data_IF_432328308500
#
_entry.id   IF_432328308500
#
_cell.length_a   1.000
_cell.length_b   1.000
_cell.length_c   1.000
_cell.angle_alpha   90.00
_cell.angle_beta   90.00
_cell.angle_gamma   90.00
#
_symmetry.space_group_name_H-M   'P 1'
#
loop_
_entity.id
_entity.type
_entity.pdbx_description
1 polymer ?
#
# COMPACT_ATOMS: atom_id res chain seq x y z
N UNK A 1 -12.10 0.76 2.42
CA UNK A 1 -13.23 2.05 3.28
C UNK A 1 -12.27 3.28 3.05
N UNK A 2 -11.68 3.92 3.52
CA UNK A 2 -11.34 5.13 3.33
C UNK A 2 -10.48 5.82 1.80
N UNK A 3 -10.51 5.10 0.61
CA UNK A 3 -10.32 5.59 -0.51
C UNK A 3 -12.01 5.48 -1.30
N UNK A 4 -12.96 4.85 -0.48
CA UNK A 4 -14.30 5.30 -1.09
C UNK A 4 -14.89 6.31 -0.48
N UNK A 5 -14.36 6.66 0.82
CA UNK A 5 -14.63 8.15 1.35
C UNK A 5 -14.43 8.85 0.78
N UNK A 6 -13.25 9.26 0.33
CA UNK A 6 -12.47 9.78 -0.77
C UNK A 6 -13.07 9.99 -2.27
N UNK A 7 -13.82 8.93 -2.56
CA UNK A 7 -14.92 9.18 -3.65
C UNK A 7 -16.28 9.56 -3.28
N UNK A 8 -16.74 9.24 -2.08
CA UNK A 8 -18.04 9.61 -2.06
C UNK A 8 -18.01 10.66 -1.24
N UNK A 9 -17.01 11.62 -1.00
CA UNK A 9 -17.06 12.57 0.30
C UNK A 9 -17.89 13.72 0.28
N UNK A 10 -18.25 14.06 -1.52
CA UNK A 10 -19.13 15.06 -1.46
C UNK A 10 -20.40 15.04 -1.80
N UNK A 11 -21.11 13.86 -1.52
CA UNK A 11 -22.53 13.35 -1.29
C UNK A 11 -22.87 12.70 -0.22
N UNK A 12 -21.89 12.50 1.10
CA UNK A 12 -22.19 12.55 2.34
C UNK A 12 -21.41 13.73 3.35
N UNK A 13 -21.65 14.48 2.97
CA UNK A 13 -21.07 16.20 3.64
C UNK A 13 -19.56 16.18 4.20
N UNK A 14 -18.94 17.24 4.66
CA UNK A 14 -17.29 17.39 4.89
C UNK A 14 -17.75 17.05 6.38
N UNK A 15 -18.79 17.15 7.15
CA UNK A 15 -19.07 16.86 8.88
C UNK A 15 -18.79 15.13 8.64
N UNK A 16 -19.70 14.57 8.48
CA UNK A 16 -20.00 12.72 7.95
C UNK A 16 -18.90 12.07 7.07
N UNK A 17 -17.70 12.90 6.45
CA UNK A 17 -16.55 12.58 5.76
C UNK A 17 -15.58 12.62 6.47
N UNK A 18 -15.13 14.16 7.14
CA UNK A 18 -14.47 13.71 8.39
C UNK A 18 -14.56 12.84 9.40
N UNK A 19 -15.33 12.67 10.56
CA UNK A 19 -15.73 11.45 10.86
C UNK A 19 -15.39 10.34 11.00
N UNK A 20 -15.74 10.06 9.44
CA UNK A 20 -15.62 8.76 9.31
C UNK A 20 -14.15 8.17 8.83
N UNK A 21 -13.71 9.19 8.55
CA UNK A 21 -12.07 9.17 7.84
C UNK A 21 -11.23 9.06 8.97
N UNK A 22 -11.50 9.71 9.85
CA UNK A 22 -10.78 9.49 11.32
C UNK A 22 -10.90 8.20 12.26
N UNK A 23 -12.26 7.52 12.14
CA UNK A 23 -12.99 6.46 12.83
C UNK A 23 -11.82 5.30 11.93
N UNK A 24 -11.74 5.03 10.99
CA UNK A 24 -11.19 4.17 9.96
C UNK A 24 -9.63 4.28 10.19
N UNK A 25 -8.95 5.36 10.06
CA UNK A 25 -7.69 5.86 10.40
C UNK A 25 -6.91 5.59 11.60
N UNK A 26 -8.15 5.55 12.98
CA UNK A 26 -7.35 4.95 14.48
C UNK A 26 -8.05 3.44 14.03
N UNK A 27 -8.85 2.92 13.53
CA UNK A 27 -8.89 1.34 13.59
C UNK A 27 -7.56 0.80 13.00
N UNK A 28 -7.02 1.41 11.72
CA UNK A 28 -6.36 0.97 11.10
C UNK A 28 -5.04 1.08 11.65
N UNK A 29 -4.88 2.63 12.41
CA UNK A 29 -3.40 1.96 13.21
C UNK A 29 -3.90 1.26 14.51
N UNK A 30 -4.67 0.17 14.71
CA UNK A 30 -5.00 -0.70 15.83
C UNK A 30 -3.93 -1.97 15.28
N UNK A 31 -4.31 -2.53 14.02
CA UNK A 31 -4.02 -3.01 13.16
C UNK A 31 -1.96 -3.25 12.39
N UNK A 32 -1.66 -1.84 12.40
CA UNK A 32 -0.49 -1.42 11.71
C UNK A 32 0.54 -1.91 12.49
N UNK A 33 0.69 -2.01 13.77
CA UNK A 33 2.13 -2.61 14.20
C UNK A 33 2.39 -3.74 14.16
N UNK A 34 1.85 -4.92 13.89
CA UNK A 34 1.98 -6.44 13.79
C UNK A 34 2.10 -6.80 12.03
N UNK A 35 1.08 -6.07 10.69
CA UNK A 35 1.79 -6.98 9.76
C UNK A 35 3.33 -6.77 9.09
N UNK A 36 4.15 -6.06 9.87
CA UNK A 36 5.23 -5.42 9.55
C UNK A 36 6.56 -6.49 9.81
N UNK A 37 6.22 -7.42 10.95
CA UNK A 37 7.37 -8.15 11.14
C UNK A 37 7.13 -9.80 10.99
N UNK A 38 6.24 -10.33 10.38
CA UNK A 38 5.72 -11.32 9.43
C UNK A 38 6.06 -11.08 7.64
N UNK A 39 5.58 -9.80 8.08
CA UNK A 39 6.49 -9.05 6.19
C UNK A 39 7.74 -9.13 6.26
N UNK A 40 8.58 -8.06 6.87
CA UNK A 40 10.22 -8.91 6.93
C UNK A 40 10.55 -9.70 6.80
N UNK A 41 10.36 -10.91 7.36
CA UNK A 41 10.51 -12.37 7.68
C UNK A 41 10.26 -12.89 5.91
N UNK A 42 9.05 -12.87 5.49
CA UNK A 42 8.75 -12.87 4.37
C UNK A 42 9.74 -12.49 2.67
N UNK A 43 10.05 -11.27 3.19
CA UNK A 43 10.67 -10.21 2.42
C UNK A 43 11.76 -10.71 2.46
N UNK A 44 12.85 -10.96 3.74
CA UNK A 44 14.03 -11.70 3.03
C UNK A 44 13.76 -13.02 2.80
N UNK A 45 13.43 -13.58 3.53
CA UNK A 45 13.62 -14.94 2.22
C UNK A 45 13.36 -14.76 1.05
N UNK A 46 12.45 -14.06 0.24
CA UNK A 46 12.62 -13.74 -0.76
C UNK A 46 13.36 -13.07 -1.86
N UNK A 47 14.00 -12.33 -1.02
CA UNK A 47 15.25 -11.99 -1.58
C UNK A 47 16.70 -13.05 -1.66
N UNK A 48 16.94 -13.30 -0.34
CA UNK A 48 17.33 -14.75 -0.32
C UNK A 48 17.62 -15.91 -2.02
N UNK A 49 16.09 -16.29 -1.79
CA UNK A 49 16.06 -16.98 -2.89
C UNK A 49 16.52 -16.13 -4.03
N UNK A 50 16.85 -15.26 -4.45
CA UNK A 50 16.67 -14.44 -5.82
C UNK A 50 18.60 -14.14 -5.69
N UNK A 51 19.32 -13.96 -4.75
CA UNK A 51 20.15 -13.86 -4.85
C UNK A 51 21.35 -14.67 -4.29
N UNK A 52 22.25 -15.60 -5.11
CA UNK A 52 22.78 -16.81 -4.64
C UNK A 52 23.98 -15.81 -3.48
N UNK A 53 24.74 -15.05 -3.84
CA UNK A 53 25.62 -14.18 -2.70
C UNK A 53 25.14 -13.92 -1.10
N UNK A 54 23.25 -14.00 -1.16
CA UNK A 54 23.04 -14.17 0.46
C UNK A 54 22.28 -15.32 0.66
N UNK A 55 22.96 -16.34 0.30
CA UNK A 55 22.72 -17.96 0.39
C UNK A 55 24.12 -18.35 1.15
N UNK A 56 24.29 -17.83 1.58
CA UNK A 56 26.01 -18.01 2.35
C UNK A 56 25.44 -17.91 4.03
N UNK A 57 26.40 -18.82 5.15
CA UNK A 57 25.76 -19.08 6.72
C UNK A 57 25.81 -17.36 6.91
N UNK A 58 26.35 -16.24 7.28
CA UNK A 58 26.49 -15.35 7.64
C UNK A 58 25.15 -14.57 7.21
N UNK A 59 24.14 -15.02 6.34
CA UNK A 59 23.25 -14.34 5.96
C UNK A 59 22.14 -14.76 7.05
N UNK A 60 22.46 -15.98 7.51
CA UNK A 60 21.16 -16.79 8.43
C UNK A 60 21.33 -16.22 10.08
N UNK A 61 22.38 -15.14 10.14
CA UNK A 61 22.04 -14.44 11.17
C UNK A 61 20.68 -13.45 11.01
N UNK A 62 20.78 -12.67 9.80
CA UNK A 62 19.23 -11.94 9.72
C UNK A 62 17.91 -12.83 9.86
N UNK A 63 17.67 -13.73 9.23
CA UNK A 63 16.89 -14.50 8.96
C UNK A 63 16.43 -14.88 10.45
N UNK A 64 17.58 -15.49 11.52
CA UNK A 64 17.53 -15.87 13.04
C UNK A 64 16.68 -14.41 13.86
N UNK A 65 17.18 -13.68 13.22
CA UNK A 65 16.72 -12.11 14.23
C UNK A 65 15.39 -11.55 13.68
N UNK A 66 15.12 -11.26 13.08
CA UNK A 66 13.75 -11.20 11.73
C UNK A 66 13.63 -12.18 12.69
N UNK A 67 13.12 -13.54 12.61
CA UNK A 67 11.75 -14.56 12.92
C UNK A 67 12.31 -14.61 14.75
N UNK A 68 12.95 -14.30 15.25
CA UNK A 68 13.02 -13.46 16.53
C UNK A 68 12.28 -12.80 16.58
N UNK A 69 12.37 -11.77 16.57
CA UNK A 69 11.17 -10.63 16.28
C UNK A 69 9.96 -10.63 16.11
N UNK A 70 9.58 -11.74 15.24
CA UNK A 70 8.23 -11.72 14.79
C UNK A 70 7.73 -12.35 15.65
N UNK A 71 8.41 -13.74 16.67
CA UNK A 71 7.59 -14.19 18.09
C UNK A 71 7.66 -13.41 19.18
N UNK A 72 7.87 -12.06 19.16
CA UNK A 72 7.85 -10.91 20.44
C UNK A 72 6.73 -10.52 19.23
N UNK A 73 5.92 -10.15 18.38
CA UNK A 73 4.93 -9.65 17.85
C UNK A 73 3.33 -9.32 18.59
N UNK A 74 3.21 -8.47 19.51
CA UNK A 74 2.05 -8.36 20.44
C UNK A 74 0.72 -9.12 19.71
N UNK A 75 0.98 -9.00 18.56
CA UNK A 75 -0.54 -9.19 18.03
C UNK A 75 -0.97 -10.42 17.64
N UNK A 76 0.25 -11.19 17.69
CA UNK A 76 0.30 -12.72 17.54
C UNK A 76 -0.35 -13.04 18.81
N UNK A 77 0.30 -12.40 19.64
CA UNK A 77 -0.30 -12.20 20.81
C UNK A 77 -1.75 -11.90 21.43
N UNK A 78 -2.37 -11.50 20.54
CA UNK A 78 -3.78 -10.49 20.09
C UNK A 78 -4.49 -12.10 20.19
N UNK A 79 -5.21 -12.55 20.68
CA UNK A 79 -6.81 -13.44 20.62
C UNK A 79 -7.68 -12.83 19.64
N UNK A 80 -8.20 -13.93 19.30
CA UNK A 80 -9.49 -13.65 18.46
C UNK A 80 -9.90 -12.84 19.16
N UNK A 81 -10.98 -12.75 20.53
CA UNK A 81 -11.39 -11.50 20.82
C UNK A 81 -11.01 -10.05 20.43
N UNK A 82 -9.64 -9.98 20.45
CA UNK A 82 -9.46 -8.17 19.86
C UNK A 82 -9.66 -7.94 18.67
N UNK A 83 -9.53 -8.82 17.63
CA UNK A 83 -10.09 -8.77 16.31
C UNK A 83 -12.05 -8.83 15.86
N UNK A 84 -12.60 -9.37 16.87
CA UNK A 84 -13.97 -9.87 16.88
C UNK A 84 -14.44 -8.18 17.95
N UNK A 85 -13.72 -7.63 18.30
CA UNK A 85 -14.16 -6.25 19.30
C UNK A 85 -13.91 -5.34 18.41
N UNK A 86 -12.77 -5.29 17.39
CA UNK A 86 -12.69 -4.29 16.48
C UNK A 86 -13.65 -4.27 15.10
N UNK A 87 -13.69 -5.92 15.07
CA UNK A 87 -15.04 -6.09 13.70
C UNK A 87 -16.25 -5.38 14.30
N UNK A 88 -16.92 -5.47 15.67
CA UNK A 88 -17.90 -4.76 15.93
C UNK A 88 -17.95 -3.72 16.14
N UNK A 89 -16.70 -2.61 16.89
CA UNK A 89 -16.25 -0.84 16.38
C UNK A 89 -16.50 -0.54 14.80
N UNK A 90 -15.99 -1.56 14.04
CA UNK A 90 -16.32 -1.08 12.32
C UNK A 90 -17.53 -1.24 11.79
N UNK A 91 -18.11 -2.61 12.69
CA UNK A 91 -20.05 -2.72 12.37
C UNK A 91 -20.85 -1.58 13.01
N UNK A 92 -20.27 -0.99 14.09
CA UNK A 92 -21.47 -0.01 14.99
C UNK A 92 -21.71 1.32 13.97
N UNK A 93 -20.17 1.77 13.40
CA UNK A 93 -20.12 2.57 12.66
C UNK A 93 -20.59 2.44 10.92
N UNK A 94 -20.81 1.30 10.36
CA UNK A 94 -20.85 0.65 9.35
C UNK A 94 -22.71 1.24 9.34
N UNK A 95 -23.37 1.76 9.66
CA UNK A 95 -24.50 2.23 9.74
C UNK A 95 -25.20 3.16 8.20
N UNK A 96 -25.89 2.97 7.84
CA UNK A 96 -26.26 3.88 6.07
C UNK A 96 -26.76 5.03 7.11
N UNK A 97 -26.62 6.11 6.79
CA UNK A 97 -26.68 8.08 6.99
C UNK A 97 -27.85 7.96 6.38
N UNK A 98 -29.08 8.04 7.45
CA UNK A 98 -30.71 8.43 7.04
C UNK A 98 -30.25 9.90 5.97
N UNK A 99 -31.10 9.32 5.11
CA UNK A 99 -31.07 10.23 3.28
C UNK A 99 -30.32 9.90 2.70
N UNK A 100 -29.11 8.91 2.89
CA UNK A 100 -28.36 8.39 1.92
C UNK A 100 -28.87 7.47 1.08
N UNK A 101 -28.77 7.89 -0.18
CA UNK A 101 -28.64 6.78 -1.19
C UNK A 101 -27.16 6.91 -1.89
N UNK A 102 -27.32 5.18 -1.97
CA UNK A 102 -26.32 5.34 -3.71
C UNK A 102 -26.49 6.42 -4.64
N UNK A 103 -25.77 7.03 -5.53
CA UNK A 103 -25.99 7.48 -6.92
C UNK A 103 -26.44 6.42 -7.61
N UNK A 104 -27.57 6.48 -7.91
CA UNK A 104 -28.19 5.40 -9.51
C UNK A 104 -27.40 5.71 -10.61
N UNK A 105 -26.56 6.51 -10.60
CA UNK A 105 -25.40 6.46 -12.11
C UNK A 105 -24.34 6.78 -11.25
N UNK A 106 -23.44 6.91 -12.41
CA UNK A 106 -21.70 7.33 -12.23
C UNK A 106 -21.41 8.86 -12.13
N UNK A 107 -22.37 9.46 -12.84
CA UNK A 107 -22.24 11.06 -13.19
C UNK A 107 -21.98 11.45 -11.64
N UNK A 108 -22.32 11.58 -10.98
CA UNK A 108 -22.34 12.11 -9.47
C UNK A 108 -20.56 11.81 -8.68
N UNK A 109 -20.13 10.91 -8.97
CA UNK A 109 -18.71 10.35 -8.36
C UNK A 109 -18.16 10.88 -9.87
N UNK A 110 -17.98 10.93 -10.74
CA UNK A 110 -16.91 11.14 -11.60
C UNK A 110 -15.92 12.54 -11.47
N UNK A 111 -16.60 13.89 -10.74
CA UNK A 111 -15.84 14.89 -10.81
C UNK A 111 -14.54 14.69 -9.75
N UNK A 112 -14.67 13.53 -8.57
CA UNK A 112 -14.23 13.01 -7.22
C UNK A 112 -13.13 11.90 -7.95
N UNK A 113 -13.81 11.40 -8.85
CA UNK A 113 -13.04 10.15 -9.32
C UNK A 113 -12.17 10.94 -10.65
N UNK A 114 -12.38 12.48 -10.72
CA UNK A 114 -10.75 12.82 -11.99
C UNK A 114 -10.00 13.27 -11.08
N UNK A 115 -10.64 14.00 -9.73
CA UNK A 115 -9.41 14.46 -8.75
C UNK A 115 -8.56 13.34 -8.20
N UNK A 116 -9.04 12.12 -7.88
CA UNK A 116 -8.33 10.77 -7.42
C UNK A 116 -7.53 10.56 -8.20
N UNK A 117 -7.74 10.18 -9.73
CA UNK A 117 -6.58 10.03 -10.90
C UNK A 117 -6.00 11.05 -11.10
N UNK A 118 -6.07 12.75 -10.77
CA UNK A 118 -5.36 13.60 -11.26
C UNK A 118 -4.07 13.52 -9.96
N UNK A 119 -4.53 13.16 -8.59
CA UNK A 119 -3.54 13.16 -7.56
C UNK A 119 -2.87 11.79 -7.91
N UNK A 120 -2.96 10.72 -8.60
CA UNK A 120 -2.59 9.60 -8.47
C UNK A 120 -1.17 9.73 -9.58
N UNK A 121 -1.62 10.74 -11.10
CA UNK A 121 -0.78 11.41 -11.86
C UNK A 121 0.41 11.69 -11.19
N UNK A 122 -0.27 12.88 -10.47
CA UNK A 122 0.71 14.24 -9.46
C UNK A 122 2.06 13.50 -9.22
N UNK A 123 1.14 12.67 -8.32
CA UNK A 123 1.61 11.78 -7.08
C UNK A 123 3.51 11.27 -8.14
N UNK A 124 2.96 10.19 -9.20
CA UNK A 124 3.59 9.46 -9.77
C UNK A 124 4.49 10.46 -10.89
N UNK A 125 4.43 11.55 -11.23
CA UNK A 125 5.46 12.40 -11.77
C UNK A 125 6.59 12.69 -10.75
N UNK A 126 6.07 13.32 -9.62
CA UNK A 126 6.75 13.71 -8.33
C UNK A 126 8.07 12.54 -8.34
N UNK A 127 7.41 11.48 -7.70
CA UNK A 127 8.00 10.08 -7.26
C UNK A 127 9.12 9.73 -8.75
N UNK A 128 8.61 9.80 -9.53
CA UNK A 128 9.95 9.42 -11.14
C UNK A 128 10.69 10.24 -11.12
N UNK A 129 10.41 11.86 -10.59
CA UNK A 129 11.53 12.65 -10.79
C UNK A 129 12.24 13.14 -9.74
N UNK A 130 12.32 12.28 -8.35
CA UNK A 130 12.60 12.65 -6.53
C UNK A 130 13.11 10.87 -6.70
N UNK A 131 14.28 11.08 -6.17
CA UNK A 131 14.52 10.00 -5.00
C UNK A 131 13.89 9.56 -3.34
N UNK A 132 13.27 11.04 -2.86
CA UNK A 132 12.75 10.62 -1.87
C UNK A 132 12.10 9.75 -1.41
N UNK A 133 11.89 8.82 -0.72
CA UNK A 133 11.14 7.65 -0.53
C UNK A 133 9.60 8.14 -0.10
N UNK A 134 9.40 9.45 0.76
CA UNK A 134 7.81 9.86 1.00
C UNK A 134 7.10 10.41 -0.49
N UNK A 135 8.33 10.88 -1.31
CA UNK A 135 7.29 10.82 -2.84
C UNK A 135 6.82 9.40 -3.39
N UNK A 136 7.68 8.27 -3.39
CA UNK A 136 7.41 6.97 -3.69
C UNK A 136 5.94 6.23 -2.94
N UNK A 137 6.05 6.87 -1.28
CA UNK A 137 5.19 6.43 -0.84
C UNK A 137 4.08 7.16 -0.96
N UNK A 138 3.72 8.65 -1.27
CA UNK A 138 2.46 9.35 -1.70
C UNK A 138 2.23 9.07 -3.18
N UNK A 139 3.21 8.67 -3.85
CA UNK A 139 2.47 7.58 -5.15
C UNK A 139 1.92 6.34 -4.53
N UNK A 140 2.56 5.56 -4.08
CA UNK A 140 1.63 4.32 -3.50
C UNK A 140 0.22 4.16 -3.19
N UNK A 141 0.00 5.50 -2.24
CA UNK A 141 -1.16 5.94 -1.38
C UNK A 141 -1.73 6.31 -2.51
N UNK A 142 -1.41 6.91 -3.48
CA UNK A 142 -2.76 7.83 -4.51
C UNK A 142 -2.93 6.75 -5.04
N UNK A 143 -2.02 5.74 -5.62
CA UNK A 143 -2.42 4.77 -6.36
C UNK A 143 -3.46 3.51 -5.93
N UNK A 144 -3.48 3.35 -4.81
CA UNK A 144 -3.99 2.35 -3.85
C UNK A 144 -5.42 3.20 -3.72
N UNK A 145 -5.34 4.69 -3.62
CA UNK A 145 -6.91 5.27 -3.86
C UNK A 145 -7.66 4.95 -4.77
N UNK A 146 -6.94 5.61 -6.51
CA UNK A 146 -7.40 4.99 -7.29
C UNK A 146 -7.73 3.91 -8.14
N UNK A 147 -6.70 2.27 -7.22
CA UNK A 147 -7.47 1.56 -7.28
C UNK A 147 -8.84 0.99 -6.97
N UNK A 148 -8.87 1.07 -5.48
CA UNK A 148 -9.79 0.66 -5.09
C UNK A 148 -10.98 1.41 -5.38
N UNK A 149 -10.69 2.77 -5.87
CA UNK A 149 -12.04 3.35 -6.37
C UNK A 149 -12.37 2.43 -7.54
N UNK A 150 -11.91 2.30 -8.69
CA UNK A 150 -12.31 1.98 -9.28
C UNK A 150 -12.76 -0.18 -9.58
N UNK A 151 -12.26 -0.63 -8.45
CA UNK A 151 -12.69 -1.53 -7.99
C UNK A 151 -13.84 -1.75 -7.92
N UNK A 152 -14.28 -0.94 -6.43
CA UNK A 152 -15.61 -0.44 -6.27
C UNK A 152 -16.76 -0.14 -7.31
N UNK A 153 -16.25 0.03 -8.14
CA UNK A 153 -16.79 0.82 -9.40
C UNK A 153 -16.93 -0.44 -10.26
N UNK A 154 -15.83 -1.04 -10.44
CA UNK A 154 -15.92 -2.28 -11.42
C UNK A 154 -17.42 -2.90 -12.12
N UNK A 155 -18.19 -3.36 -11.35
CA UNK A 155 -19.81 -3.72 -11.80
C UNK A 155 -20.45 -2.89 -12.88
N UNK A 156 -19.93 -1.20 -12.07
CA UNK A 156 -20.78 -0.16 -13.74
C UNK A 156 -20.20 0.19 -14.37
N UNK A 157 -18.97 -0.76 -15.06
CA UNK A 157 -18.46 -0.35 -15.92
C UNK A 157 -18.29 -1.47 -16.89
N UNK A 158 -17.75 -1.15 -18.39
CA UNK A 158 -17.77 -2.16 -19.81
C UNK A 158 -16.72 -2.59 -19.06
N UNK A 159 -16.63 -3.84 -20.01
CA UNK A 159 -15.23 -5.18 -20.67
C UNK A 159 -13.77 -4.27 -20.30
N UNK A 160 -13.55 -3.14 -21.20
CA UNK A 160 -12.57 -2.22 -21.35
C UNK A 160 -11.43 -1.65 -19.93
N UNK A 161 -12.34 -1.71 -18.79
CA UNK A 161 -11.99 -1.18 -17.54
C UNK A 161 -11.71 -2.00 -16.73
N UNK A 162 -12.16 -3.33 -16.58
CA UNK A 162 -11.78 -4.41 -16.03
C UNK A 162 -10.58 -4.95 -16.80
N UNK A 163 -9.55 -4.54 -17.84
CA UNK A 163 -8.85 -4.76 -17.70
C UNK A 163 -7.27 -3.76 -17.32
N UNK A 164 -7.90 -2.77 -17.07
CA UNK A 164 -7.32 -1.44 -16.66
C UNK A 164 -7.60 -1.15 -14.92
N UNK A 165 -8.26 -1.89 -14.14
CA UNK A 165 -8.73 -2.49 -13.09
C UNK A 165 -6.86 -3.40 -12.72
N UNK A 166 -7.13 -4.75 -13.11
CA UNK A 166 -6.52 -5.40 -13.06
C UNK A 166 -4.70 -5.08 -13.42
N UNK A 167 -5.05 -4.25 -14.29
CA UNK A 167 -3.59 -3.63 -14.48
C UNK A 167 -2.95 -2.95 -13.13
N UNK A 168 -4.03 -2.07 -12.59
CA UNK A 168 -3.54 -1.32 -11.55
C UNK A 168 -3.37 -1.68 -10.26
N UNK A 169 -4.17 -3.03 -10.10
CA UNK A 169 -3.68 -4.33 -9.17
C UNK A 169 -2.07 -4.72 -9.10
N UNK A 170 -2.01 -5.14 -9.82
CA UNK A 170 -0.44 -5.95 -10.43
C UNK A 170 0.27 -4.52 -9.83
N UNK A 171 0.13 -3.22 -10.17
CA UNK A 171 1.06 -2.09 -10.29
C UNK A 171 1.20 -1.80 -8.50
N UNK A 172 -0.42 -1.61 -7.96
CA UNK A 172 -0.06 -1.59 -6.48
C UNK A 172 0.42 -3.04 -5.79
N UNK A 173 0.68 -3.78 -6.14
CA UNK A 173 1.21 -4.55 -5.57
C UNK A 173 2.73 -4.82 -5.71
N UNK A 174 3.20 -4.26 -6.89
CA UNK A 174 4.63 -4.08 -6.83
C UNK A 174 5.25 -2.81 -6.09
N UNK A 175 4.23 -1.70 -5.91
CA UNK A 175 4.42 -1.10 -5.16
C UNK A 175 4.16 -0.90 -3.77
N UNK A 176 3.65 -2.17 -3.38
CA UNK A 176 3.93 -3.19 -2.14
C UNK A 176 4.87 -3.62 -1.90
N UNK A 177 5.61 -4.45 -2.81
CA UNK A 177 6.84 -5.64 -2.67
C UNK A 177 7.73 -4.09 -2.41
N UNK A 178 8.22 -2.99 -2.81
CA UNK A 178 8.83 -1.93 -2.80
C UNK A 178 8.74 -1.19 -1.72
N UNK A 179 7.73 -1.03 -0.91
CA UNK A 179 7.39 -0.37 0.31
C UNK A 179 8.20 -1.65 1.66
N UNK A 180 7.89 -2.98 1.19
CA UNK A 180 7.94 -4.09 2.00
C UNK A 180 9.67 -4.01 2.51
N UNK A 181 10.37 -3.86 1.28
CA UNK A 181 12.08 -3.80 1.13
C UNK A 181 12.39 -2.57 1.45
N UNK A 182 11.49 -1.27 1.38
CA UNK A 182 12.30 -0.03 2.50
C UNK A 182 11.96 -0.40 3.54
N UNK A 183 11.04 -0.81 4.17
CA UNK A 183 10.47 -0.88 5.50
C UNK A 183 11.34 -2.37 6.42
N UNK A 184 11.88 -3.61 5.49
CA UNK A 184 12.96 -4.12 5.86
C UNK A 184 14.33 -3.65 6.02
N UNK A 185 14.87 -2.31 4.97
CA UNK A 185 16.01 -1.57 5.25
C UNK A 185 16.10 -1.22 6.05
N UNK A 186 14.86 -0.17 6.57
CA UNK A 186 15.28 0.71 7.77
C UNK A 186 14.56 -0.18 8.88
N UNK A 187 14.47 -1.43 9.11
CA UNK A 187 14.69 -1.62 9.71
C UNK A 187 15.72 -3.19 10.61
N UNK A 188 16.27 -3.14 9.47
CA UNK A 188 17.89 -3.76 9.64
C UNK A 188 18.76 -2.76 9.89
N UNK A 189 18.72 -1.05 9.40
CA UNK A 189 19.55 -0.46 9.70
C UNK A 189 19.80 -0.27 11.49
N UNK A 190 18.40 -0.05 11.44
CA UNK A 190 17.87 0.30 12.92
C UNK A 190 18.17 -0.85 14.08
N UNK A 191 18.69 -2.18 13.89
CA UNK A 191 19.06 -2.91 14.41
C UNK A 191 19.97 -3.98 14.23
N UNK A 192 21.12 -3.05 13.36
CA UNK A 192 22.69 -3.32 12.65
C UNK A 192 22.94 -4.48 13.67
N UNK A 193 23.05 -3.34 15.47
CA UNK A 193 24.13 -3.74 16.09
C UNK A 193 23.47 -5.22 17.17
N UNK A 194 22.83 -5.50 17.05
CA UNK A 194 21.80 -6.65 17.20
C UNK A 194 22.07 -7.84 16.29
N UNK A 195 22.80 -7.72 15.11
CA UNK A 195 22.79 -9.13 14.17
C UNK A 195 24.58 -9.28 14.11
N UNK A 196 25.14 -10.45 14.12
CA UNK A 196 26.51 -10.45 13.91
C UNK A 196 27.03 -10.52 12.56
N UNK A 197 26.87 -9.50 11.78
CA UNK A 197 27.52 -9.52 10.79
C UNK A 197 28.83 -8.50 10.85
N UNK A 198 29.71 -8.43 9.85
CA UNK A 198 30.84 -7.92 9.32
C UNK A 198 30.21 -6.47 8.47
N UNK A 199 30.87 -5.31 8.36
CA UNK A 199 30.79 -4.38 7.63
C UNK A 199 30.80 -4.62 6.27
N UNK A 200 31.49 -5.44 4.89
CA UNK A 200 31.09 -6.03 4.61
C UNK A 200 30.20 -6.95 3.77
N UNK A 201 29.88 -7.91 4.52
CA UNK A 201 28.69 -8.30 4.98
C UNK A 201 27.58 -7.73 5.01
N UNK A 202 27.42 -6.52 5.69
CA UNK A 202 26.11 -5.88 6.10
C UNK A 202 25.78 -4.61 4.58
N UNK A 203 26.95 -4.65 4.14
CA UNK A 203 26.97 -3.86 2.86
C UNK A 203 26.71 -4.61 1.88
N UNK A 204 26.97 -5.73 1.26
CA UNK A 204 26.41 -6.57 0.41
C UNK A 204 25.05 -6.57 0.75
N UNK A 205 24.34 -6.91 1.84
CA UNK A 205 23.28 -7.22 2.69
C UNK A 205 22.36 -5.95 2.23
N UNK A 206 23.03 -4.56 2.44
CA UNK A 206 21.85 -3.24 2.19
C UNK A 206 22.16 -3.24 0.63
N UNK A 207 22.74 -3.62 -0.40
CA UNK A 207 23.28 -3.53 -2.08
C UNK A 207 22.04 -4.33 -2.05
N UNK A 208 21.96 -5.56 -1.95
CA UNK A 208 21.02 -6.35 -2.37
C UNK A 208 19.88 -5.77 -2.16
N UNK A 209 19.19 -5.31 -1.16
CA UNK A 209 17.35 -4.92 -0.82
C UNK A 209 17.70 -3.78 -1.42
N UNK A 210 18.58 -2.67 -1.40
CA UNK A 210 18.62 -1.40 -2.24
C UNK A 210 17.97 -1.99 -4.19
N UNK A 211 19.15 -2.73 -4.45
CA UNK A 211 18.72 -3.05 -5.77
C UNK A 211 17.15 -3.80 -6.06
N UNK A 212 17.08 -4.38 -5.25
CA UNK A 212 15.37 -5.14 -5.25
C UNK A 212 14.56 -3.88 -5.45
N UNK A 213 14.80 -3.15 -4.55
CA UNK A 213 13.73 -1.50 -4.23
C UNK A 213 13.82 -0.67 -5.59
N UNK A 214 14.84 -0.53 -6.01
CA UNK A 214 15.09 0.31 -7.19
C UNK A 214 14.58 -0.37 -8.39
N UNK A 215 14.72 -1.48 -8.52
CA UNK A 215 14.03 -2.40 -9.24
C UNK A 215 12.86 -2.71 -10.08
N UNK A 216 11.59 -2.84 -8.54
CA UNK A 216 10.59 -2.96 -8.24
C UNK A 216 10.12 -0.88 -8.27
N UNK A 217 10.27 0.35 -7.86
CA UNK A 217 10.28 1.19 -8.42
C UNK A 217 10.13 1.50 -9.43
N UNK A 218 11.53 1.23 -10.15
CA UNK A 218 11.51 1.14 -11.73
C UNK A 218 10.22 0.69 -12.82
N UNK A 219 9.89 -0.77 -12.40
CA UNK A 219 9.04 -1.42 -12.78
C UNK A 219 7.55 -1.01 -12.64
N UNK A 220 7.34 -0.29 -11.10
CA UNK A 220 6.31 0.60 -11.18
C UNK A 220 6.19 1.75 -12.11
N UNK A 221 6.85 2.31 -12.23
CA UNK A 221 7.04 4.31 -12.86
C UNK A 221 6.71 2.87 -14.55
N UNK A 222 7.77 2.24 -15.12
CA UNK A 222 7.09 1.89 -16.27
C UNK A 222 5.61 1.09 -16.39
N UNK A 223 5.02 0.45 -15.42
CA UNK A 223 3.59 0.16 -15.66
C UNK A 223 2.43 1.44 -15.50
N UNK A 224 2.68 2.45 -14.50
CA UNK A 224 2.10 3.39 -14.31
C UNK A 224 2.20 4.41 -15.93
N UNK A 225 3.14 4.68 -16.53
CA UNK A 225 3.00 5.04 -17.90
C UNK A 225 2.16 5.10 -18.67
N UNK A 226 1.89 3.63 -19.08
CA UNK A 226 0.26 3.25 -19.36
C UNK A 226 -1.02 3.23 -18.52
N UNK A 227 -1.04 3.45 -17.60
CA UNK A 227 -2.05 3.26 -16.79
C UNK A 227 -2.63 4.66 -16.26
N UNK A 228 -1.63 5.56 -15.92
CA UNK A 228 -1.66 6.82 -15.20
C UNK A 228 -1.42 8.20 -15.67
N UNK A 229 -1.07 7.96 -16.93
CA UNK A 229 -0.23 9.07 -18.06
C UNK A 229 -0.89 10.41 -18.89
N UNK A 230 -2.21 9.68 -18.91
CA UNK A 230 -2.80 10.37 -19.69
C UNK A 230 -3.77 11.62 -18.78
N UNK A 231 -4.57 12.68 -19.18
CA UNK A 231 -4.91 13.75 -19.14
C UNK A 231 -5.82 13.55 -17.81
N UNK A 232 -6.49 13.98 -16.74
CA UNK A 232 -7.73 13.34 -16.00
C UNK A 232 -9.32 13.44 -16.91
N UNK A 233 -9.09 14.86 -17.89
CA UNK A 233 -10.49 14.79 -18.85
C UNK A 233 -10.31 13.57 -19.62
N UNK A 234 -9.46 13.21 -20.07
CA UNK A 234 -9.11 11.91 -21.77
C UNK A 234 -9.47 10.76 -20.50
N UNK A 235 -9.12 10.38 -19.32
CA UNK A 235 -9.56 9.68 -18.57
C UNK A 235 -10.60 9.53 -17.74
N UNK A 236 -11.76 10.33 -17.87
CA UNK A 236 -12.87 10.22 -17.37
C UNK A 236 -13.66 9.80 -18.66
N UNK A 237 -13.05 10.12 -19.62
CA UNK A 237 -14.30 9.85 -21.37
C UNK A 237 -13.78 8.59 -21.69
N UNK A 238 -12.78 7.86 -21.19
CA UNK A 238 -12.62 6.40 -21.39
C UNK A 238 -13.02 5.49 -20.27
N UNK A 239 -13.78 6.23 -19.15
CA UNK A 239 -14.63 4.74 -18.37
C UNK A 239 -16.18 4.59 -18.95
#
# INVERSE_FOLDING_TARGET
>A
MRALLRLIGPQIGKTEYSRRQEHYKVISGKLSGSRDAAVRVKTWRELIKQNAALQEQPYDAIDCFLSGQQKLNPLEAKGREFFMELALEVEAQSAVPKGWGLPKSLLPLMPNLKNIYKKARDAEKKANSSAEIEAFHQFRKRSKDLFYCLRALRPMFGKGLQSKVNKLEVMTELQGLANDQAVLLEYLADHCHEIDLDAEQWDLAEACIVAKLQALQKQTHKRAKSLISGSPASFIKSL
#
